data_IF_223668376572
#
_entry.id   IF_223668376572
#
_cell.length_a   1.000
_cell.length_b   1.000
_cell.length_c   1.000
_cell.angle_alpha   90.00
_cell.angle_beta   90.00
_cell.angle_gamma   90.00
#
_symmetry.space_group_name_H-M   'P 1'
#
loop_
_entity.id
_entity.type
_entity.pdbx_description
1 polymer ?
#
# COMPACT_ATOMS: atom_id res chain seq x y z
N UNK A 1 10.88 4.40 -25.25
CA UNK A 1 11.82 4.04 -25.76
C UNK A 1 12.28 2.43 -24.75
N UNK A 2 12.44 1.46 -25.85
CA UNK A 2 12.97 0.26 -24.41
C UNK A 2 13.78 -0.08 -23.77
N UNK A 3 14.88 0.55 -23.49
CA UNK A 3 15.83 1.30 -23.17
C UNK A 3 15.55 1.68 -21.85
N UNK A 4 14.52 2.40 -21.63
CA UNK A 4 14.07 2.73 -20.08
C UNK A 4 13.38 2.23 -19.24
N UNK A 5 12.77 0.85 -19.88
CA UNK A 5 11.96 -0.57 -19.13
C UNK A 5 12.91 -0.97 -18.20
N UNK A 6 14.00 -1.32 -18.82
CA UNK A 6 15.37 -2.32 -18.08
C UNK A 6 15.30 -1.18 -16.62
N UNK A 7 15.49 -0.54 -16.88
CA UNK A 7 16.43 0.68 -15.88
C UNK A 7 15.55 0.99 -14.81
N UNK A 8 13.84 0.51 -14.49
CA UNK A 8 13.01 0.74 -13.64
C UNK A 8 12.52 -0.51 -13.09
N UNK A 9 11.88 0.26 -12.12
CA UNK A 9 10.63 -1.11 -11.13
C UNK A 9 9.12 -0.33 -11.41
N UNK A 10 8.60 -1.53 -12.30
CA UNK A 10 7.14 -0.89 -12.52
C UNK A 10 6.73 -1.69 -11.36
N UNK A 11 5.70 -1.00 -10.47
CA UNK A 11 4.80 -2.13 -9.62
C UNK A 11 3.39 -1.64 -9.66
N UNK A 12 2.73 -2.61 -9.20
CA UNK A 12 1.36 -2.10 -9.15
C UNK A 12 0.16 -3.20 -8.55
N UNK A 13 -1.16 -3.24 -8.42
CA UNK A 13 -1.83 -3.73 -7.51
C UNK A 13 -3.02 -4.27 -7.85
N UNK A 14 -3.64 -5.38 -7.71
CA UNK A 14 -5.08 -5.86 -7.60
C UNK A 14 -6.16 -5.87 -6.37
N UNK A 15 -7.12 -5.97 -6.50
CA UNK A 15 -8.20 -6.19 -6.00
C UNK A 15 -9.24 -5.08 -5.64
N UNK A 16 -8.80 -3.96 -5.88
CA UNK A 16 -9.88 -2.64 -5.47
C UNK A 16 -10.28 -2.03 -6.81
N UNK A 17 -9.73 -2.71 -8.19
CA UNK A 17 -10.27 -2.44 -9.32
C UNK A 17 -12.31 -2.47 -9.76
N UNK A 18 -12.95 -2.00 -9.68
CA UNK A 18 -14.08 -2.07 -10.01
C UNK A 18 -14.34 -3.36 -11.02
N UNK A 19 -14.05 -3.31 -12.12
CA UNK A 19 -14.06 -4.53 -13.13
C UNK A 19 -13.12 -5.79 -12.56
N UNK A 20 -12.42 -5.79 -11.65
CA UNK A 20 -11.36 -6.78 -11.42
C UNK A 20 -11.45 -6.50 -9.77
N UNK A 21 -12.16 -6.47 -9.16
CA UNK A 21 -12.80 -6.84 -7.42
C UNK A 21 -12.19 -7.98 -6.73
N UNK A 22 -11.42 -8.24 -6.01
CA UNK A 22 -11.32 -9.32 -5.29
C UNK A 22 -10.20 -9.79 -5.84
N UNK A 23 -9.51 -11.02 -5.12
CA UNK A 23 -8.54 -11.99 -5.58
C UNK A 23 -8.66 -13.42 -6.08
N UNK A 24 -9.82 -13.75 -6.20
CA UNK A 24 -9.93 -14.91 -6.99
C UNK A 24 -9.21 -15.03 -8.53
N UNK A 25 -8.60 -15.96 -8.41
CA UNK A 25 -7.90 -16.26 -9.36
C UNK A 25 -8.20 -16.18 -10.98
N UNK A 26 -9.07 -15.76 -11.50
CA UNK A 26 -9.57 -15.55 -12.50
C UNK A 26 -9.54 -13.35 -12.29
N UNK A 27 -9.85 -13.32 -11.37
CA UNK A 27 -9.67 -11.63 -11.74
C UNK A 27 -8.20 -11.08 -11.23
N UNK A 28 -7.56 -12.10 -10.23
CA UNK A 28 -5.55 -12.01 -10.30
C UNK A 28 -5.31 -11.99 -11.99
N UNK A 29 -5.57 -12.77 -12.31
CA UNK A 29 -4.84 -13.02 -13.80
C UNK A 29 -5.49 -12.01 -15.08
N UNK A 30 -6.88 -11.57 -14.45
CA UNK A 30 -7.48 -10.43 -16.01
C UNK A 30 -6.83 -9.29 -15.32
N UNK A 31 -7.04 -9.01 -14.04
CA UNK A 31 -6.32 -7.26 -13.52
C UNK A 31 -4.95 -7.06 -14.13
N UNK A 32 -3.59 -8.29 -14.30
CA UNK A 32 -2.63 -8.62 -14.34
C UNK A 32 -2.42 -8.04 -16.01
N UNK A 33 -3.04 -9.01 -16.96
CA UNK A 33 -3.35 -8.17 -18.01
C UNK A 33 -3.93 -7.18 -18.70
N UNK A 34 -4.68 -6.68 -17.40
CA UNK A 34 -4.96 -5.16 -18.26
C UNK A 34 -3.93 -4.26 -17.80
N UNK A 35 -3.65 -4.44 -16.57
CA UNK A 35 -2.04 -3.81 -16.44
C UNK A 35 -1.31 -3.98 -17.35
N UNK A 36 -0.64 -5.09 -17.46
CA UNK A 36 0.50 -5.00 -18.84
C UNK A 36 -0.30 -4.36 -20.08
N UNK A 37 -1.36 -4.49 -20.31
CA UNK A 37 -1.85 -3.61 -21.62
C UNK A 37 -2.04 -1.88 -21.52
N UNK A 38 -1.99 -1.48 -20.42
CA UNK A 38 -2.32 -0.04 -19.60
C UNK A 38 -0.90 0.76 -19.77
N UNK A 39 -0.21 -0.31 -19.11
CA UNK A 39 1.23 0.27 -19.25
C UNK A 39 2.16 0.11 -20.92
N UNK A 40 1.89 -0.50 -21.46
CA UNK A 40 2.50 -1.04 -22.24
C UNK A 40 3.41 -1.74 -22.25
N UNK A 41 3.79 -2.90 -21.37
CA UNK A 41 4.90 -3.74 -21.07
C UNK A 41 4.54 -4.96 -21.49
N UNK A 42 5.59 -5.80 -21.09
CA UNK A 42 5.48 -7.69 -20.90
C UNK A 42 5.65 -8.12 -19.63
N UNK A 43 6.01 -7.06 -19.02
CA UNK A 43 6.24 -7.43 -17.71
C UNK A 43 6.03 -6.68 -16.57
N UNK A 44 5.16 -6.90 -15.23
CA UNK A 44 5.33 -5.69 -14.23
C UNK A 44 6.44 -6.75 -12.78
N UNK A 45 6.98 -5.35 -12.51
CA UNK A 45 8.07 -6.01 -11.63
C UNK A 45 7.43 -6.49 -10.09
N UNK A 46 6.51 -5.66 -9.56
CA UNK A 46 6.29 -5.98 -8.40
C UNK A 46 4.76 -6.04 -8.35
N UNK A 47 4.00 -7.02 -8.55
CA UNK A 47 2.84 -7.06 -8.57
C UNK A 47 1.69 -7.39 -6.52
N UNK A 48 1.47 -6.25 -6.27
CA UNK A 48 0.91 -6.37 -5.22
C UNK A 48 -0.57 -7.05 -4.86
N UNK A 49 -1.15 -7.64 -3.71
CA UNK A 49 -2.39 -8.20 -3.53
C UNK A 49 -2.59 -6.71 -2.53
N UNK A 50 -3.49 -6.07 -2.95
CA UNK A 50 -3.32 -4.65 -2.84
C UNK A 50 -4.31 -4.50 -1.01
N UNK A 51 -5.25 -5.34 -0.90
CA UNK A 51 -6.29 -5.90 0.35
C UNK A 51 -6.24 -7.25 0.14
N UNK A 52 -6.27 -7.71 1.82
CA UNK A 52 -6.52 -9.09 1.84
C UNK A 52 -8.40 -9.69 1.28
N UNK A 53 -8.71 -10.41 1.16
CA UNK A 53 -9.95 -11.20 0.23
C UNK A 53 -10.57 -12.30 0.95
N UNK A 54 -11.52 -11.70 2.28
CA UNK A 54 -11.86 -12.79 2.96
C UNK A 54 -12.64 -13.69 2.38
N UNK A 55 -13.29 -13.46 1.37
CA UNK A 55 -13.99 -14.32 0.58
C UNK A 55 -13.40 -15.04 -0.55
N UNK A 56 -12.49 -15.02 -0.98
CA UNK A 56 -11.48 -16.01 -1.17
C UNK A 56 -10.85 -16.87 -0.97
N UNK A 57 -10.87 -18.13 -1.07
CA UNK A 57 -9.94 -19.33 0.22
C UNK A 57 -8.11 -18.47 -0.66
N UNK A 58 -7.11 -18.41 0.34
CA UNK A 58 -5.53 -17.82 0.43
C UNK A 58 -5.21 -18.71 -0.45
N UNK A 59 -5.32 -19.85 -0.28
CA UNK A 59 -4.45 -20.74 -1.26
C UNK A 59 -4.60 -20.58 -2.55
N UNK A 60 -5.81 -20.60 -3.32
CA UNK A 60 -6.72 -19.84 -4.73
C UNK A 60 -6.02 -18.31 -5.20
N UNK A 61 -5.68 -17.66 -4.20
CA UNK A 61 -4.84 -16.41 -4.47
C UNK A 61 -3.02 -16.61 -4.51
N UNK A 62 -2.73 -17.32 -3.67
CA UNK A 62 -1.68 -17.54 -3.77
C UNK A 62 -0.77 -18.45 -5.10
N UNK A 63 -1.74 -19.45 -5.32
CA UNK A 63 -1.78 -19.78 -6.25
C UNK A 63 -1.58 -19.20 -7.98
N UNK A 64 -2.64 -18.44 -8.01
CA UNK A 64 -2.88 -17.14 -9.00
C UNK A 64 -1.36 -16.16 -9.09
N UNK A 65 -0.82 -15.43 -8.08
CA UNK A 65 -0.04 -14.71 -8.16
C UNK A 65 1.30 -15.93 -8.48
N UNK A 66 1.41 -16.97 -8.14
CA UNK A 66 3.12 -18.02 -8.39
C UNK A 66 2.65 -18.19 -10.34
N UNK A 67 1.28 -18.78 -10.34
CA UNK A 67 1.51 -18.83 -11.98
C UNK A 67 1.64 -17.54 -12.52
N UNK A 68 1.81 -16.35 -12.21
CA UNK A 68 1.72 -15.01 -13.11
C UNK A 68 3.60 -14.98 -13.06
N UNK A 69 4.04 -15.22 -11.66
CA UNK A 69 5.80 -15.62 -11.64
C UNK A 69 5.91 -16.48 -12.51
N UNK A 70 5.97 -17.84 -12.91
CA UNK A 70 5.60 -18.93 -14.13
C UNK A 70 5.68 -18.48 -15.46
N UNK A 71 4.64 -17.84 -15.73
CA UNK A 71 4.25 -17.57 -17.13
C UNK A 71 5.02 -15.89 -17.41
N UNK A 72 6.11 -15.76 -16.74
CA UNK A 72 7.02 -14.44 -16.65
C UNK A 72 6.07 -12.95 -16.91
N UNK A 73 4.89 -12.90 -15.83
CA UNK A 73 4.23 -11.63 -16.67
C UNK A 73 4.69 -10.67 -15.32
N UNK A 74 4.60 -11.59 -14.15
CA UNK A 74 5.28 -10.78 -13.09
C UNK A 74 6.64 -11.20 -12.27
N UNK A 75 7.65 -10.40 -11.63
CA UNK A 75 8.87 -11.03 -11.52
C UNK A 75 8.81 -11.12 -10.10
N UNK A 76 8.10 -10.20 -9.62
CA UNK A 76 8.29 -10.60 -7.93
C UNK A 76 6.44 -9.96 -6.92
N UNK A 77 6.36 -10.79 -6.06
CA UNK A 77 5.11 -10.97 -5.76
C UNK A 77 4.86 -9.77 -3.74
N UNK A 78 4.03 -8.62 -3.95
CA UNK A 78 4.22 -7.89 -2.56
C UNK A 78 2.57 -8.13 -2.08
N UNK A 79 2.42 -8.22 -0.47
CA UNK A 79 1.41 -7.47 0.09
C UNK A 79 1.20 -6.51 0.29
N UNK A 80 -0.11 -6.08 0.61
CA UNK A 80 -0.48 -4.87 1.56
C UNK A 80 -1.96 -4.89 1.91
N UNK A 81 -1.61 -4.28 3.16
CA UNK A 81 -2.75 -3.76 3.95
C UNK A 81 -3.44 -5.21 4.47
N UNK A 82 -2.19 -6.71 4.94
CA UNK A 82 -2.76 -8.03 5.50
C UNK A 82 -2.41 -7.93 6.83
N UNK A 83 -2.85 -8.43 7.64
CA UNK A 83 -2.49 -8.43 9.10
C UNK A 83 -1.45 -9.49 9.31
N UNK A 84 -0.15 -9.84 10.71
CA UNK A 84 0.24 -10.33 10.20
C UNK A 84 0.25 -11.94 10.63
N UNK A 85 -0.87 -12.11 10.93
CA UNK A 85 -1.72 -14.03 10.98
C UNK A 85 -2.23 -13.90 9.58
N UNK A 86 -2.62 -13.06 8.54
CA UNK A 86 -2.54 -13.58 7.52
C UNK A 86 -1.67 -13.50 6.42
N UNK A 87 -0.27 -12.50 6.44
CA UNK A 87 0.87 -12.92 6.01
C UNK A 87 1.40 -14.06 6.34
N UNK A 88 1.46 -14.54 7.64
CA UNK A 88 2.26 -16.24 7.83
C UNK A 88 1.26 -17.04 7.19
N UNK A 89 -0.19 -16.73 7.22
CA UNK A 89 -0.86 -18.11 6.56
C UNK A 89 -0.33 -18.16 4.85
N UNK A 90 -0.28 -17.01 4.39
CA UNK A 90 -0.04 -16.36 2.87
C UNK A 90 1.49 -17.91 2.66
N UNK A 91 2.33 -17.20 3.70
CA UNK A 91 3.53 -17.80 3.71
C UNK A 91 3.71 -19.37 3.96
N UNK A 92 2.94 -20.16 4.43
CA UNK A 92 2.93 -21.38 5.09
C UNK A 92 2.26 -21.88 3.85
N UNK A 93 1.24 -21.09 3.48
CA UNK A 93 0.68 -21.82 2.23
C UNK A 93 0.96 -22.30 1.34
N UNK A 94 2.45 -21.04 0.60
CA UNK A 94 3.27 -20.68 -0.71
C UNK A 94 4.19 -21.96 -0.20
N UNK A 95 4.73 -21.83 0.92
CA UNK A 95 6.10 -22.97 1.36
C UNK A 95 5.70 -24.62 1.13
N UNK A 96 4.26 -24.94 1.66
CA UNK A 96 3.59 -26.17 1.63
C UNK A 96 3.03 -26.06 -0.51
N UNK A 97 2.86 -25.50 -0.52
CA UNK A 97 2.27 -25.37 -2.03
C UNK A 97 3.73 -25.75 -2.93
N UNK A 98 4.86 -25.56 -2.65
CA UNK A 98 6.05 -24.85 -3.57
C UNK A 98 5.96 -23.74 -4.53
N UNK A 99 5.13 -22.95 -4.07
CA UNK A 99 4.75 -21.29 -4.53
C UNK A 99 5.46 -20.15 -4.41
N UNK A 100 5.78 -19.34 -5.25
CA UNK A 100 6.67 -18.30 -4.94
C UNK A 100 6.15 -17.35 -4.22
N UNK A 101 7.25 -17.01 -2.70
CA UNK A 101 7.38 -16.32 -1.42
C UNK A 101 6.78 -14.37 -2.28
N UNK A 102 6.23 -13.78 -1.50
CA UNK A 102 6.12 -12.32 -1.44
C UNK A 102 7.94 -11.70 -1.01
N UNK A 103 8.08 -10.85 -1.82
CA UNK A 103 8.98 -10.22 -1.12
C UNK A 103 9.23 -9.07 -0.56
N UNK A 104 7.98 -8.48 -0.98
CA UNK A 104 7.43 -6.65 -0.40
C UNK A 104 6.52 -6.69 0.72
N UNK A 105 6.68 -6.14 1.01
CA UNK A 105 5.68 -5.74 2.25
C UNK A 105 5.12 -4.00 2.24
N UNK A 106 3.51 -3.64 1.84
CA UNK A 106 3.55 -2.43 2.43
C UNK A 106 2.67 -1.68 2.71
N UNK A 107 3.08 -1.71 4.09
CA UNK A 107 1.77 -1.09 5.10
C UNK A 107 1.93 0.12 5.28
N UNK A 108 0.66 0.81 5.57
CA UNK A 108 0.21 2.08 6.30
C UNK A 108 1.17 2.29 7.66
N UNK A 109 2.15 3.25 7.02
CA UNK A 109 3.34 3.63 8.45
C UNK A 109 3.66 4.84 7.72
N UNK A 110 3.44 5.94 9.45
CA UNK A 110 4.55 7.37 9.15
C UNK A 110 4.20 7.88 10.76
N UNK A 111 4.89 8.77 10.75
CA UNK A 111 5.15 9.38 12.31
C UNK A 111 4.16 9.51 12.96
N UNK A 112 2.48 9.03 12.62
CA UNK A 112 1.17 9.25 13.19
C UNK A 112 1.05 7.97 13.43
N UNK A 113 0.75 7.44 12.29
CA UNK A 113 0.31 6.08 12.46
C UNK A 113 1.43 4.78 12.22
N UNK A 114 1.73 4.16 13.26
CA UNK A 114 2.33 3.55 14.13
C UNK A 114 2.68 1.97 13.97
N UNK A 115 1.01 1.50 13.86
CA UNK A 115 0.54 0.20 14.26
C UNK A 115 1.58 -0.63 13.66
N UNK A 116 2.00 -0.49 12.73
CA UNK A 116 2.84 -1.45 11.95
C UNK A 116 4.36 -1.59 12.83
N UNK A 117 4.65 -1.01 13.88
CA UNK A 117 5.44 -1.47 14.96
C UNK A 117 5.21 -2.45 16.00
N UNK A 118 3.76 -2.30 16.31
CA UNK A 118 3.33 -3.17 17.35
C UNK A 118 2.24 -4.46 17.08
N UNK A 119 1.95 -4.08 15.74
CA UNK A 119 0.80 -5.06 15.16
C UNK A 119 1.40 -6.39 15.26
N UNK A 120 2.70 -6.78 14.98
CA UNK A 120 3.43 -8.24 14.58
C UNK A 120 3.67 -8.14 13.01
N UNK A 121 3.79 -7.10 12.76
CA UNK A 121 3.62 -7.18 10.30
C UNK A 121 5.16 -6.75 11.04
N UNK A 122 6.21 -5.50 11.83
CA UNK A 122 7.20 -5.47 11.01
C UNK A 122 7.95 -6.55 11.91
N UNK A 123 8.19 -7.30 12.87
CA UNK A 123 8.88 -8.87 13.31
C UNK A 123 8.21 -9.66 12.52
N UNK A 124 7.81 -9.64 11.47
CA UNK A 124 7.14 -10.58 10.32
C UNK A 124 7.88 -10.04 9.19
N UNK A 125 7.62 -8.80 9.24
CA UNK A 125 8.90 -8.39 7.76
C UNK A 125 9.96 -8.62 8.31
N UNK A 126 10.83 -8.59 9.10
CA UNK A 126 11.99 -8.62 9.70
C UNK A 126 12.56 -9.92 9.92
N UNK A 127 11.58 -10.83 10.27
CA UNK A 127 11.54 -12.94 10.27
C UNK A 127 11.83 -13.46 8.59
N UNK A 128 11.39 -12.54 7.73
CA UNK A 128 10.83 -13.21 6.16
C UNK A 128 11.47 -12.59 5.39
N UNK A 129 12.43 -11.13 6.17
CA UNK A 129 13.14 -10.51 4.89
C UNK A 129 12.57 -9.21 4.11
N UNK A 130 11.63 -9.13 3.86
CA UNK A 130 10.51 -8.76 3.21
C UNK A 130 11.08 -7.22 2.97
N UNK A 131 11.47 -6.23 1.95
CA UNK A 131 11.60 -5.06 1.69
C UNK A 131 9.85 -4.22 2.36
N UNK A 132 9.92 -3.60 2.63
CA UNK A 132 8.74 -2.35 3.27
C UNK A 132 9.25 -1.24 2.44
N UNK A 133 7.96 -0.84 1.93
CA UNK A 133 7.49 0.27 1.07
C UNK A 133 6.34 0.91 1.93
N UNK A 134 6.20 1.56 2.79
CA UNK A 134 5.32 2.23 3.74
C UNK A 134 4.48 3.36 2.70
N UNK A 135 3.30 3.48 2.98
CA UNK A 135 2.60 4.42 2.23
C UNK A 135 1.88 5.72 2.86
N UNK A 136 1.54 6.98 2.43
CA UNK A 136 0.88 7.98 3.47
C UNK A 136 2.19 8.11 4.44
N UNK A 137 3.28 8.41 3.58
CA UNK A 137 5.12 8.54 4.68
C UNK A 137 4.78 10.19 5.21
N UNK A 138 3.64 11.09 4.33
CA UNK A 138 3.62 12.64 5.08
C UNK A 138 2.84 13.09 5.44
N UNK A 139 1.81 11.64 6.25
CA UNK A 139 0.30 11.52 6.76
C UNK A 139 -0.69 12.21 6.31
N UNK A 140 -0.87 11.75 5.25
CA UNK A 140 -1.96 13.24 4.00
C UNK A 140 -1.55 14.03 4.16
N UNK A 141 -0.51 14.78 4.35
CA UNK A 141 -0.26 16.17 4.48
C UNK A 141 0.15 16.84 5.34
N UNK A 142 -0.18 15.73 6.70
CA UNK A 142 -0.19 16.24 8.31
C UNK A 142 1.53 16.67 8.94
N UNK A 143 2.32 16.20 8.27
CA UNK A 143 3.42 16.13 8.33
C UNK A 143 4.68 17.66 7.56
N UNK A 144 3.34 18.58 6.73
CA UNK A 144 3.95 19.21 6.30
C UNK A 144 4.25 20.52 6.80
N UNK A 145 5.26 21.15 6.81
CA UNK A 145 5.67 22.48 7.47
C UNK A 145 4.78 23.89 7.22
N UNK A 146 4.23 23.76 6.29
CA UNK A 146 3.23 24.85 5.90
C UNK A 146 1.51 24.30 6.90
N UNK A 147 1.75 23.88 7.56
CA UNK A 147 0.67 24.15 9.04
C UNK A 147 0.89 24.30 9.88
N UNK A 148 2.12 24.75 10.23
CA UNK A 148 2.59 25.46 11.91
C UNK A 148 2.82 27.16 11.41
N UNK A 149 2.48 27.95 10.35
CA UNK A 149 2.01 29.45 9.71
C UNK A 149 0.41 29.70 10.28
N UNK A 150 -0.46 28.70 10.44
CA UNK A 150 -1.77 29.20 11.03
C UNK A 150 -2.41 28.98 12.36
N UNK A 151 -1.56 29.01 13.14
CA UNK A 151 -1.46 29.17 14.63
C UNK A 151 -1.11 29.75 15.33
N UNK A 152 -0.39 31.15 14.80
CA UNK A 152 0.47 32.33 15.42
C UNK A 152 -0.69 32.96 14.85
N UNK A 153 -1.60 33.66 14.35
CA UNK A 153 -3.00 34.74 14.07
C UNK A 153 -3.47 34.91 15.58
N UNK A 154 -2.57 35.35 16.52
CA UNK A 154 -3.75 35.81 17.85
C UNK A 154 -4.62 36.37 17.64
N UNK A 155 -5.73 36.62 18.02
CA UNK A 155 -6.90 37.78 18.13
C UNK A 155 -6.92 38.73 18.27
N UNK A 156 -6.74 39.71 17.16
CA UNK A 156 -6.41 41.24 17.85
C UNK A 156 -7.77 41.64 18.56
N UNK A 157 -7.44 42.09 19.96
CA UNK A 157 -8.15 42.59 20.89
C UNK A 157 -8.08 44.02 20.41
N UNK A 158 -9.82 44.44 20.01
CA UNK A 158 -10.56 44.77 19.76
C UNK A 158 -10.31 46.19 21.01
N UNK A 159 -10.06 47.10 20.51
CA UNK A 159 -9.49 48.65 21.47
C UNK A 159 -10.97 48.80 22.16
N UNK A 160 -10.88 48.97 23.58
CA UNK A 160 -12.24 49.61 23.85
C UNK A 160 -12.13 50.70 23.68
N UNK A 161 -13.23 51.37 22.68
CA UNK A 161 -13.68 52.88 22.57
C UNK A 161 -14.21 53.44 24.43
N UNK A 162 -13.85 54.51 24.66
CA UNK A 162 -14.46 54.91 25.96
C UNK A 162 -15.57 55.83 25.33
N UNK A 163 -16.86 55.09 25.91
CA UNK A 163 -17.98 56.09 25.72
C UNK A 163 -18.06 57.53 27.18
N UNK A 164 -18.03 58.73 25.92
CA UNK A 164 -18.02 59.36 26.77
C UNK A 164 -19.56 59.70 27.57
N UNK A 165 -19.37 60.13 28.26
CA UNK A 165 -20.87 61.17 29.45
C UNK A 165 -21.28 62.02 29.00
N UNK A 166 -22.91 61.86 28.50
CA UNK A 166 -23.37 63.76 28.17
C UNK A 166 -23.54 63.81 29.56
N UNK A 167 -23.32 65.64 29.95
CA UNK A 167 -22.90 66.67 30.78
C UNK A 167 -24.11 67.07 30.99
N UNK A 168 -25.17 67.25 31.87
CA UNK A 168 -26.10 67.85 31.84
C UNK A 168 -25.86 69.53 31.80
#
# INVERSE_FOLDING_TARGET
SRGARDRIVIATKVSTHPEFAGLAATNVHAAAEASLARLGTDRIDLYYAHFDDAETPLEETVEAFSQLVDAGKVRAIGISNYTAERAAEWFAIARAGGYHLPIALQPHYNLVERDYETNGLRAFAEAEGLAVFPYFSLAKGFSRASTAQRATRAPQAQACVPQERPST
#
